data_IF_230693892513
#
_entry.id   IF_230693892513
#
_cell.length_a   1.000
_cell.length_b   1.000
_cell.length_c   1.000
_cell.angle_alpha   90.00
_cell.angle_beta   90.00
_cell.angle_gamma   90.00
#
_symmetry.space_group_name_H-M   'P 1'
#
loop_
_entity.id
_entity.type
_entity.pdbx_description
1 polymer ?
#
# COMPACT_ATOMS: atom_id res chain seq x y z
N UNK A 1 5.12 -36.43 0.14
CA UNK A 1 5.04 -34.93 0.80
C UNK A 1 3.77 -34.17 0.37
N UNK A 2 3.00 -33.33 1.22
CA UNK A 2 1.77 -32.31 1.49
C UNK A 2 2.12 -31.93 -0.22
N UNK A 3 1.10 -31.71 -0.92
CA UNK A 3 1.35 -30.28 -1.92
C UNK A 3 1.57 -29.24 -1.87
N UNK A 4 2.46 -28.47 -2.54
CA UNK A 4 2.84 -27.64 -2.56
C UNK A 4 2.86 -26.83 -3.70
N UNK A 5 2.09 -25.26 -3.86
CA UNK A 5 2.79 -24.28 -4.66
C UNK A 5 4.10 -24.27 -5.08
N UNK A 6 4.31 -23.62 -6.73
CA UNK A 6 5.78 -23.73 -7.52
C UNK A 6 5.94 -21.96 -6.87
N UNK A 7 5.27 -21.42 -6.61
CA UNK A 7 5.85 -19.98 -6.37
C UNK A 7 7.02 -19.87 -5.43
N UNK A 8 8.04 -18.92 -5.51
CA UNK A 8 8.48 -18.09 -4.77
C UNK A 8 8.10 -17.84 -3.20
N UNK A 9 8.31 -18.07 -2.15
CA UNK A 9 8.16 -17.03 -0.97
C UNK A 9 9.23 -15.93 -1.00
N UNK A 10 8.91 -15.02 -0.84
CA UNK A 10 9.62 -13.37 -0.92
C UNK A 10 10.06 -12.97 0.57
N UNK A 11 9.52 -13.48 1.19
CA UNK A 11 9.74 -12.50 3.00
C UNK A 11 10.00 -14.12 3.46
N UNK A 12 11.12 -13.72 4.77
CA UNK A 12 10.75 -14.85 5.83
C UNK A 12 9.52 -14.83 6.53
N UNK A 13 8.89 -16.02 6.88
CA UNK A 13 7.87 -15.79 7.37
C UNK A 13 8.20 -16.62 9.07
N UNK A 14 9.39 -16.44 9.41
CA UNK A 14 9.46 -17.01 11.12
C UNK A 14 9.52 -15.56 12.13
N UNK A 15 8.47 -15.68 13.00
CA UNK A 15 8.18 -14.57 13.76
C UNK A 15 9.25 -14.33 14.40
N UNK A 16 10.44 -15.92 14.78
CA UNK A 16 11.10 -15.45 15.48
C UNK A 16 12.67 -14.48 15.28
N UNK A 17 13.00 -14.57 13.48
CA UNK A 17 13.42 -13.41 13.09
C UNK A 17 13.01 -11.44 13.12
N UNK A 18 11.72 -11.62 12.90
CA UNK A 18 11.12 -10.90 12.75
C UNK A 18 11.10 -10.00 14.41
N UNK A 19 10.84 -10.88 15.61
CA UNK A 19 11.27 -10.28 16.66
C UNK A 19 12.33 -9.61 16.99
N UNK A 20 13.58 -9.94 16.43
CA UNK A 20 14.91 -9.54 16.93
C UNK A 20 14.55 -8.14 15.83
N UNK A 21 13.76 -7.47 14.66
CA UNK A 21 14.23 -6.81 14.26
C UNK A 21 12.78 -5.61 15.34
N UNK A 22 11.57 -6.28 16.01
CA UNK A 22 10.79 -5.53 16.72
C UNK A 22 11.50 -5.35 17.91
N UNK A 23 12.18 -5.76 18.37
CA UNK A 23 12.98 -5.50 19.95
C UNK A 23 13.52 -4.30 19.61
N UNK A 24 13.96 -3.55 18.88
CA UNK A 24 14.74 -2.30 18.73
C UNK A 24 13.69 -1.32 18.39
N UNK A 25 12.50 -1.52 18.20
CA UNK A 25 11.67 -0.36 17.85
C UNK A 25 11.72 0.69 18.75
N UNK A 26 11.65 1.68 18.47
CA UNK A 26 11.26 3.00 19.80
C UNK A 26 9.89 2.50 20.33
N UNK A 27 9.68 2.28 21.31
CA UNK A 27 7.96 2.25 21.75
C UNK A 27 7.48 3.63 22.66
N UNK A 28 8.61 4.53 22.76
CA UNK A 28 8.48 6.14 23.16
C UNK A 28 7.64 6.64 22.87
N UNK A 29 6.78 7.83 23.35
CA UNK A 29 5.87 8.36 23.09
C UNK A 29 6.63 9.91 22.51
N UNK A 30 6.96 9.73 21.37
CA UNK A 30 7.95 11.05 20.78
C UNK A 30 7.61 11.11 19.67
N UNK A 31 7.66 12.84 19.43
CA UNK A 31 7.29 13.33 18.37
C UNK A 31 7.90 12.56 16.34
N UNK A 32 6.94 12.21 15.86
CA UNK A 32 7.45 11.49 14.80
C UNK A 32 6.97 12.33 13.30
N UNK A 33 6.45 13.66 13.62
CA UNK A 33 6.20 14.39 12.30
C UNK A 33 7.56 14.95 11.36
N UNK A 34 7.51 14.74 10.51
CA UNK A 34 8.08 14.74 9.38
C UNK A 34 7.85 15.11 8.30
N UNK A 35 8.40 15.17 6.81
CA UNK A 35 8.04 15.20 5.83
C UNK A 35 8.11 14.04 5.09
N UNK A 36 7.45 13.49 3.90
CA UNK A 36 6.77 12.50 3.03
C UNK A 36 8.27 12.28 2.41
N UNK A 37 9.61 13.33 2.06
CA UNK A 37 10.95 12.83 1.53
C UNK A 37 11.47 12.66 2.60
N UNK A 38 11.61 12.92 3.55
CA UNK A 38 12.48 12.36 4.66
C UNK A 38 11.93 11.06 5.25
N UNK A 39 10.85 11.11 5.59
CA UNK A 39 10.33 9.43 5.55
C UNK A 39 10.84 8.52 5.05
N UNK A 40 10.38 9.01 3.07
CA UNK A 40 10.70 7.97 2.44
C UNK A 40 12.25 7.62 2.46
N UNK A 41 13.07 8.57 2.07
CA UNK A 41 14.71 8.76 2.36
C UNK A 41 14.86 7.79 3.65
N UNK A 42 14.45 7.89 4.24
CA UNK A 42 15.16 7.14 5.83
C UNK A 42 14.60 5.87 6.36
N UNK A 43 13.37 5.54 6.00
CA UNK A 43 12.68 4.38 6.55
C UNK A 43 12.37 3.58 4.82
N UNK A 44 13.00 3.82 4.08
CA UNK A 44 12.67 2.93 2.75
C UNK A 44 14.04 2.57 2.02
N UNK A 45 14.19 1.63 2.08
CA UNK A 45 15.73 1.50 1.49
C UNK A 45 15.64 0.34 0.08
N UNK A 46 16.43 0.33 -0.98
CA UNK A 46 16.84 -0.59 -1.99
C UNK A 46 16.41 -2.26 -1.43
N UNK A 47 15.85 -2.66 -2.55
CA UNK A 47 16.02 -4.35 -1.94
C UNK A 47 14.13 -4.67 -0.67
N UNK A 48 13.63 -3.38 -0.29
CA UNK A 48 13.25 -3.46 1.10
C UNK A 48 11.38 -3.98 0.26
N UNK A 49 11.20 -4.96 1.50
CA UNK A 49 9.73 -5.56 1.59
C UNK A 49 8.19 -4.87 1.52
N UNK A 50 7.95 -4.04 0.79
CA UNK A 50 7.28 -2.54 0.98
C UNK A 50 5.66 -3.42 0.51
N UNK A 51 4.66 -2.74 1.61
CA UNK A 51 3.41 -3.01 1.46
C UNK A 51 2.66 -1.81 1.86
N UNK A 52 1.26 -1.89 1.05
CA UNK A 52 0.52 -0.43 1.47
C UNK A 52 -0.58 -0.62 1.95
N UNK A 53 -1.22 0.15 2.63
CA UNK A 53 -2.77 0.14 3.07
C UNK A 53 -3.80 0.36 1.74
N UNK A 54 -4.93 0.63 2.33
CA UNK A 54 -6.07 0.86 1.46
C UNK A 54 -6.39 -0.41 0.35
N UNK A 55 -7.57 -0.29 -0.22
CA UNK A 55 -8.05 -0.88 -1.42
C UNK A 55 -8.54 -0.08 -2.65
N UNK A 56 -7.84 -0.61 -3.69
CA UNK A 56 -8.36 -0.57 -5.30
C UNK A 56 -7.47 1.45 -5.20
N UNK A 57 -8.89 2.15 -5.13
CA UNK A 57 -8.45 3.41 -4.82
C UNK A 57 -8.41 4.06 -3.98
N UNK A 58 -9.26 3.47 -2.78
CA UNK A 58 -9.38 4.11 -1.36
C UNK A 58 -8.60 3.94 -0.46
N UNK A 59 -8.27 5.34 0.08
CA UNK A 59 -7.27 4.99 0.91
C UNK A 59 -5.41 5.05 0.26
N UNK A 60 -5.38 4.98 -0.52
CA UNK A 60 -4.06 4.91 -1.08
C UNK A 60 -2.75 5.84 -0.67
N UNK A 61 -2.00 5.32 -0.35
CA UNK A 61 -0.69 6.30 0.12
C UNK A 61 0.00 7.23 -0.95
N UNK A 62 -0.94 7.78 -2.29
CA UNK A 62 -0.40 7.97 -3.17
C UNK A 62 0.63 8.85 -2.97
N UNK A 63 1.00 10.01 -2.12
CA UNK A 63 1.69 10.94 -2.23
C UNK A 63 3.27 10.62 -1.64
N UNK A 64 2.90 9.33 -0.68
CA UNK A 64 4.15 8.56 -0.41
C UNK A 64 5.05 7.51 -1.85
N UNK A 65 3.87 7.10 -1.99
CA UNK A 65 4.37 5.82 -3.24
C UNK A 65 4.66 6.86 -4.58
N UNK A 66 4.62 7.88 -4.44
CA UNK A 66 5.25 9.06 -5.34
C UNK A 66 6.03 9.35 -5.61
N UNK A 67 6.57 9.91 -4.09
CA UNK A 67 7.88 9.85 -3.42
C UNK A 67 9.08 9.01 -3.73
N UNK A 68 8.98 7.67 -3.33
CA UNK A 68 9.38 6.29 -3.20
C UNK A 68 9.92 6.34 -5.13
N UNK A 69 9.07 6.34 -6.31
CA UNK A 69 9.58 6.51 -7.23
C UNK A 69 10.46 7.59 -8.09
N UNK A 70 10.07 9.09 -7.38
CA UNK A 70 11.01 10.33 -7.10
C UNK A 70 11.98 9.89 -7.05
N UNK A 71 12.40 9.37 -5.74
CA UNK A 71 13.67 8.99 -5.51
C UNK A 71 14.46 8.16 -5.70
N UNK A 72 13.84 7.74 -7.24
CA UNK A 72 14.05 6.22 -7.34
C UNK A 72 14.89 5.04 -6.89
N UNK A 73 13.99 4.83 -6.07
CA UNK A 73 13.93 3.71 -5.11
C UNK A 73 13.88 2.25 -5.98
N UNK A 74 14.71 1.32 -5.27
CA UNK A 74 15.25 0.24 -6.64
C UNK A 74 14.78 -1.29 -5.70
N UNK A 75 14.47 -2.09 -6.97
CA UNK A 75 14.08 -3.36 -6.79
C UNK A 75 13.26 -3.98 -5.58
N UNK A 76 12.20 -3.10 -5.26
CA UNK A 76 11.18 -3.36 -3.96
C UNK A 76 10.83 -4.46 -4.48
N UNK A 77 10.87 -5.28 -3.28
CA UNK A 77 9.33 -6.53 -2.81
C UNK A 77 8.29 -5.74 -2.64
N UNK A 78 7.09 -6.29 -3.36
CA UNK A 78 5.82 -4.99 -2.98
C UNK A 78 4.59 -6.65 -3.00
N UNK A 79 3.83 -5.97 -1.64
CA UNK A 79 2.63 -6.68 -1.46
C UNK A 79 1.32 -6.18 -1.99
N UNK A 80 0.81 -6.70 -3.46
CA UNK A 80 -0.69 -6.20 -4.03
C UNK A 80 -1.46 -6.68 -3.60
N UNK A 81 -1.79 -6.60 -2.07
CA UNK A 81 -3.21 -6.71 -1.77
C UNK A 81 -4.23 -5.55 -2.03
N UNK A 82 -4.48 -5.44 -3.47
CA UNK A 82 -5.59 -4.99 -3.81
C UNK A 82 -4.70 -3.69 -3.92
N UNK A 83 -3.47 -3.33 -4.40
CA UNK A 83 -2.89 -2.44 -5.01
C UNK A 83 -3.10 -2.19 -6.10
N UNK A 84 -3.58 -1.17 -6.75
CA UNK A 84 -4.29 -1.14 -8.22
C UNK A 84 -3.26 0.40 -8.50
N UNK A 85 -3.92 1.58 -8.14
CA UNK A 85 -3.41 2.92 -8.65
C UNK A 85 -2.30 3.20 -8.29
N UNK A 86 -2.18 2.63 -7.40
CA UNK A 86 -0.55 2.33 -6.24
C UNK A 86 0.60 1.39 -6.85
N UNK A 87 0.06 0.01 -7.60
CA UNK A 87 0.92 -0.51 -7.82
C UNK A 87 1.03 0.35 -9.58
N UNK A 88 0.31 0.77 -10.17
CA UNK A 88 0.66 1.44 -11.64
C UNK A 88 1.15 2.57 -11.30
N UNK A 89 1.40 3.68 -10.08
CA UNK A 89 2.48 4.18 -10.05
C UNK A 89 3.66 3.88 -9.74
N UNK A 90 3.70 2.90 -8.96
CA UNK A 90 5.34 1.96 -8.52
C UNK A 90 5.99 1.39 -9.90
N UNK A 91 4.93 1.26 -10.93
CA UNK A 91 5.32 0.42 -12.25
C UNK A 91 5.74 1.88 -13.57
N UNK A 92 5.89 2.86 -13.00
CA UNK A 92 6.29 3.82 -13.57
C UNK A 92 8.02 3.88 -13.20
N UNK A 93 8.75 3.17 -12.20
CA UNK A 93 10.15 3.34 -11.93
C UNK A 93 10.75 2.31 -12.93
N UNK A 94 9.86 1.49 -13.58
CA UNK A 94 9.91 0.19 -14.29
C UNK A 94 10.06 0.49 -16.06
N UNK A 95 10.91 0.22 -16.95
CA UNK A 95 10.83 0.03 -18.38
C UNK A 95 10.39 1.37 -18.70
N UNK A 96 10.56 2.73 -18.02
CA UNK A 96 10.53 4.10 -18.61
C UNK A 96 12.06 5.04 -18.41
N UNK A 97 12.95 3.88 -18.27
CA UNK A 97 14.54 4.53 -18.12
C UNK A 97 14.47 4.85 -16.56
N UNK A 98 13.99 4.76 -15.67
CA UNK A 98 14.05 4.97 -14.48
C UNK A 98 14.94 3.92 -13.30
N UNK A 99 15.22 2.74 -14.34
CA UNK A 99 15.54 1.87 -13.48
C UNK A 99 14.56 0.26 -13.48
N UNK A 100 14.71 -0.38 -12.16
CA UNK A 100 13.63 -1.43 -11.87
C UNK A 100 13.22 -1.02 -10.05
N UNK A 101 12.70 -0.55 -10.42
CA UNK A 101 11.63 0.15 -8.75
C UNK A 101 11.41 -1.40 -8.31
N UNK A 102 10.42 -1.87 -9.22
CA UNK A 102 9.72 -3.12 -8.92
C UNK A 102 10.60 -4.29 -9.33
N UNK A 103 11.09 -5.61 -8.45
CA UNK A 103 11.91 -6.33 -8.60
C UNK A 103 11.13 -7.94 -8.25
N UNK A 104 9.80 -7.84 -7.42
CA UNK A 104 9.37 -9.38 -7.12
C UNK A 104 7.58 -8.70 -6.36
N UNK A 105 7.07 -9.07 -6.39
CA UNK A 105 5.41 -9.11 -6.27
C UNK A 105 4.82 -10.00 -5.90
N UNK A 106 4.32 -10.17 -4.57
CA UNK A 106 3.17 -10.96 -4.09
C UNK A 106 2.13 -10.36 -4.84
N UNK A 107 1.15 -10.93 -5.86
CA UNK A 107 -0.11 -10.32 -6.61
C UNK A 107 -1.08 -11.16 -5.83
N UNK A 108 -1.83 -10.05 -5.71
CA UNK A 108 -3.47 -10.74 -5.41
C UNK A 108 -4.48 -9.80 -6.72
N UNK A 109 -4.31 -8.31 -6.99
CA UNK A 109 -5.31 -7.81 -7.42
C UNK A 109 -4.76 -6.57 -7.70
N UNK A 110 -4.01 -6.36 -8.82
CA UNK A 110 -3.14 -5.43 -9.29
C UNK A 110 -3.00 -4.48 -10.30
N UNK A 111 -3.39 -5.30 -11.88
CA UNK A 111 -3.47 -4.41 -13.30
C UNK A 111 -4.77 -3.95 -12.84
N UNK A 112 -5.77 -4.18 -12.91
CA UNK A 112 -7.02 -4.10 -12.93
C UNK A 112 -7.23 -2.70 -12.02
N UNK A 113 -8.03 -1.77 -12.59
CA UNK A 113 -8.50 -0.91 -11.81
C UNK A 113 -10.15 -0.68 -11.75
N UNK A 114 -10.44 -1.67 -11.22
CA UNK A 114 -11.45 -1.70 -11.26
C UNK A 114 -13.11 -1.55 -12.45
N UNK A 115 -13.48 -0.83 -12.25
CA UNK A 115 -14.62 -0.49 -13.56
C UNK A 115 -13.95 0.72 -14.34
N UNK A 116 -12.34 1.02 -14.15
CA UNK A 116 -11.79 1.45 -15.53
C UNK A 116 -11.02 1.09 -16.13
N UNK A 117 -10.64 0.12 -16.27
CA UNK A 117 -9.80 -1.33 -17.14
C UNK A 117 -8.83 -1.52 -16.31
N UNK A 118 -7.72 -1.90 -17.37
CA UNK A 118 -6.44 -2.44 -17.25
C UNK A 118 -5.34 -1.25 -17.19
N UNK A 119 -4.72 -0.87 -16.58
CA UNK A 119 -3.25 0.15 -17.04
C UNK A 119 -2.34 -0.69 -18.15
N UNK A 120 -2.65 -0.39 -19.23
CA UNK A 120 -1.19 -0.67 -20.54
C UNK A 120 0.03 -0.62 -20.00
N UNK A 121 0.53 0.05 -19.17
CA UNK A 121 1.47 0.17 -18.61
C UNK A 121 2.07 -0.79 -17.58
N UNK A 122 1.24 -1.19 -16.31
CA UNK A 122 1.25 -2.27 -15.71
C UNK A 122 1.06 -3.36 -16.53
N UNK A 123 0.34 -3.63 -17.16
CA UNK A 123 0.73 -4.95 -18.13
C UNK A 123 1.80 -4.69 -18.90
N UNK A 124 2.59 -3.82 -19.40
CA UNK A 124 3.50 -4.05 -19.80
C UNK A 124 5.34 -4.68 -18.86
N UNK A 125 4.66 -4.01 -17.85
CA UNK A 125 5.62 -4.50 -16.83
C UNK A 125 6.21 -5.50 -16.43
N UNK A 126 4.46 -5.97 -16.55
CA UNK A 126 4.14 -7.45 -16.00
C UNK A 126 4.65 -8.75 -17.19
N UNK A 127 4.35 -8.23 -18.27
CA UNK A 127 4.37 -9.19 -19.32
C UNK A 127 5.79 -8.84 -19.77
N UNK A 128 6.60 -8.12 -19.27
CA UNK A 128 8.20 -7.92 -19.65
C UNK A 128 8.93 -9.29 -19.04
N UNK A 129 8.60 -9.83 -18.28
CA UNK A 129 8.94 -11.30 -17.77
C UNK A 129 10.25 -10.35 -16.26
N UNK A 130 10.44 -9.17 -16.34
CA UNK A 130 11.82 -8.44 -15.60
C UNK A 130 11.31 -8.78 -13.83
N UNK A 131 9.86 -8.94 -13.39
CA UNK A 131 9.55 -8.96 -12.21
C UNK A 131 9.17 -10.36 -12.01
N UNK A 132 9.62 -10.97 -10.78
CA UNK A 132 9.49 -12.47 -10.07
C UNK A 132 8.00 -12.05 -9.41
N UNK A 133 7.43 -13.34 -9.41
CA UNK A 133 5.96 -13.01 -9.16
C UNK A 133 5.20 -14.50 -8.56
N UNK A 134 4.33 -13.92 -7.40
CA UNK A 134 3.67 -15.09 -6.09
C UNK A 134 2.64 -14.89 -6.75
N UNK A 135 1.78 -15.69 -6.88
CA UNK A 135 0.07 -15.83 -6.58
C UNK A 135 -0.65 -15.74 -5.32
N UNK A 136 -1.37 -15.06 -5.08
CA UNK A 136 -2.24 -15.14 -3.62
C UNK A 136 -3.85 -14.76 -3.73
N UNK A 137 -4.31 -15.24 -3.54
CA UNK A 137 -5.98 -14.16 -3.52
C UNK A 137 -5.50 -12.91 -2.62
N UNK A 138 -7.23 -11.88 -2.58
CA UNK A 138 -6.89 -10.54 -1.72
C UNK A 138 -6.74 -11.43 -0.43
N UNK A 139 -7.52 -12.84 0.08
CA UNK A 139 -8.19 -13.05 1.30
C UNK A 139 -6.19 -13.33 1.59
N UNK A 140 -6.10 -14.64 0.91
CA UNK A 140 -4.78 -15.20 1.18
C UNK A 140 -3.66 -14.27 1.74
N UNK A 141 -3.47 -12.93 1.56
CA UNK A 141 -2.78 -11.92 1.73
C UNK A 141 -2.99 -11.24 2.71
N UNK A 142 -4.60 -11.16 3.32
CA UNK A 142 -5.07 -10.79 4.55
C UNK A 142 -4.62 -11.55 5.40
N UNK A 143 -4.64 -13.07 5.11
CA UNK A 143 -4.53 -13.81 6.22
C UNK A 143 -2.82 -14.04 6.26
N UNK A 144 -2.13 -13.86 5.72
CA UNK A 144 -0.87 -13.77 5.83
C UNK A 144 -0.22 -12.58 6.64
N UNK A 145 -0.51 -11.31 6.41
CA UNK A 145 -0.63 -10.29 7.59
C UNK A 145 -1.00 -10.63 8.78
N UNK A 146 -2.50 -11.24 8.81
CA UNK A 146 -2.92 -11.31 10.32
C UNK A 146 -2.17 -12.71 11.51
N UNK A 147 -1.35 -12.95 10.14
CA UNK A 147 -0.28 -14.21 10.93
C UNK A 147 0.69 -13.57 11.58
N UNK A 148 1.56 -12.29 11.07
CA UNK A 148 2.57 -11.53 11.08
C UNK A 148 2.27 -10.87 12.60
N UNK A 149 0.99 -9.91 12.31
CA UNK A 149 0.66 -9.29 13.56
C UNK A 149 0.15 -9.87 14.78
N UNK A 150 -0.21 -11.26 14.68
CA UNK A 150 -0.29 -12.50 15.40
C UNK A 150 1.09 -13.21 15.96
N UNK A 151 2.23 -12.80 15.34
CA UNK A 151 3.10 -13.58 15.48
C UNK A 151 3.60 -14.73 15.53
N UNK A 152 3.03 -15.35 14.45
CA UNK A 152 3.15 -16.84 14.04
C UNK A 152 3.06 -16.63 12.65
N UNK A 153 4.05 -17.86 12.52
CA UNK A 153 4.61 -18.23 11.22
C UNK A 153 4.03 -18.73 9.81
N UNK A 154 2.60 -18.80 10.33
CA UNK A 154 1.15 -19.22 9.40
C UNK A 154 0.20 -19.38 9.80
N UNK A 155 -0.95 -18.90 9.19
CA UNK A 155 -1.96 -19.36 9.56
C UNK A 155 -2.73 -20.56 8.43
N UNK A 156 -3.49 -21.40 9.40
CA UNK A 156 -4.31 -22.05 7.85
C UNK A 156 -5.60 -21.55 7.49
N UNK A 157 -6.00 -21.75 6.35
CA UNK A 157 -7.10 -21.01 5.29
C UNK A 157 -7.75 -22.39 4.79
N UNK A 158 -9.18 -22.28 4.34
CA UNK A 158 -9.48 -22.98 3.19
C UNK A 158 -9.46 -22.95 1.61
N UNK A 159 -9.18 -21.16 1.47
CA UNK A 159 -8.98 -20.27 0.15
C UNK A 159 -7.98 -20.69 -0.66
N UNK A 160 -8.25 -20.60 -1.83
CA UNK A 160 -6.84 -21.05 -2.92
C UNK A 160 -6.85 -22.82 -3.45
N UNK A 161 -7.32 -23.54 -2.04
CA UNK A 161 -7.56 -25.03 -2.80
C UNK A 161 -8.47 -25.27 -3.93
N UNK A 162 -8.06 -26.17 -5.07
CA UNK A 162 -8.41 -26.31 -6.22
C UNK A 162 -8.67 -25.34 -7.20
N UNK A 163 -7.75 -24.12 -6.83
CA UNK A 163 -7.17 -22.79 -8.14
C UNK A 163 -6.50 -23.13 -8.76
N UNK A 164 -5.49 -22.26 -9.87
CA UNK A 164 -4.64 -21.87 -10.32
C UNK A 164 -4.13 -21.32 -9.38
N UNK A 165 -4.46 -20.13 -8.72
CA UNK A 165 -3.64 -19.87 -7.65
C UNK A 165 -2.86 -19.82 -6.61
N UNK A 166 -3.56 -21.16 -6.29
CA UNK A 166 -2.79 -22.08 -5.36
C UNK A 166 -1.67 -22.84 -5.99
N UNK A 167 -1.69 -23.15 -7.48
CA UNK A 167 -0.52 -23.92 -7.88
C UNK A 167 0.83 -22.47 -8.36
N UNK A 168 0.33 -21.56 -8.51
CA UNK A 168 1.43 -20.18 -8.63
C UNK A 168 1.78 -19.67 -7.77
N UNK A 169 1.54 -20.05 -6.15
CA UNK A 169 1.46 -19.54 -5.15
C UNK A 169 2.99 -20.06 -4.15
N UNK A 170 2.92 -19.58 -2.96
CA UNK A 170 4.14 -20.04 -1.94
C UNK A 170 3.42 -21.05 -1.30
N UNK A 171 2.29 -21.43 -1.47
CA UNK A 171 0.92 -21.82 -0.29
C UNK A 171 1.59 -23.45 0.31
N UNK A 172 1.34 -24.39 1.17
CA UNK A 172 1.28 -25.04 1.16
C UNK A 172 -0.10 -26.14 2.09
N UNK A 173 -0.13 -27.40 1.34
CA UNK A 173 -1.35 -28.21 1.79
C UNK A 173 -0.67 -28.57 3.32
N UNK A 174 -1.93 -28.86 4.60
CA UNK A 174 -1.74 -29.44 5.58
C UNK A 174 -3.10 -29.92 6.22
N UNK A 175 -3.16 -31.06 6.81
CA UNK A 175 -4.16 -31.64 7.80
C UNK A 175 -4.05 -31.14 9.12
N UNK A 176 -5.27 -30.68 9.37
CA UNK A 176 -5.80 -30.54 10.41
C UNK A 176 -5.44 -31.23 11.68
N UNK A 177 -4.59 -31.68 12.61
CA UNK A 177 -4.60 -32.33 13.73
C UNK A 177 -5.58 -32.93 14.04
N UNK A 178 -6.68 -32.00 14.30
CA UNK A 178 -7.85 -32.20 15.24
C UNK A 178 -9.24 -33.34 14.31
N UNK A 179 -9.20 -32.81 13.23
CA UNK A 179 -10.58 -33.14 12.69
C UNK A 179 -10.15 -33.52 10.95
N UNK A 180 -8.48 -34.06 11.03
CA UNK A 180 -8.41 -34.32 9.54
C UNK A 180 -8.55 -33.96 7.98
N UNK A 181 -9.21 -32.49 8.10
CA UNK A 181 -9.48 -31.88 7.24
C UNK A 181 -8.42 -30.86 6.64
N UNK A 182 -8.03 -31.40 5.15
CA UNK A 182 -7.31 -30.49 4.16
C UNK A 182 -7.14 -29.02 4.11
N UNK A 183 -6.17 -28.20 4.38
CA UNK A 183 -6.27 -26.36 4.65
C UNK A 183 -5.00 -26.73 3.87
N UNK A 184 -4.76 -25.01 3.80
CA UNK A 184 -3.81 -24.28 3.10
C UNK A 184 -3.08 -23.65 4.09
N UNK A 185 -1.94 -24.10 4.68
CA UNK A 185 -0.80 -23.09 5.47
C UNK A 185 -0.39 -22.06 4.84
N UNK A 186 -0.92 -20.40 4.98
CA UNK A 186 -0.26 -19.29 4.64
C UNK A 186 0.59 -18.51 5.15
N UNK A 187 1.96 -18.93 4.87
CA UNK A 187 2.80 -18.24 5.54
C UNK A 187 3.20 -16.47 5.70
N UNK A 188 3.90 -16.47 6.97
CA UNK A 188 3.13 -15.07 7.27
C UNK A 188 4.28 -13.96 6.79
N UNK A 189 3.30 -13.01 6.29
CA UNK A 189 4.29 -11.94 5.43
C UNK A 189 4.58 -10.58 6.59
N UNK A 190 5.54 -10.75 6.86
CA UNK A 190 6.38 -9.23 7.48
C UNK A 190 6.79 -8.87 6.73
N UNK A 191 5.97 -7.56 6.22
CA UNK A 191 6.98 -6.32 5.49
C UNK A 191 7.95 -5.31 6.04
N UNK A 192 9.30 -5.31 5.58
CA UNK A 192 10.10 -4.20 5.75
C UNK A 192 9.66 -3.21 6.22
N UNK A 193 9.12 -2.41 5.27
CA UNK A 193 8.34 -1.24 5.40
C UNK A 193 6.96 -0.84 5.03
N UNK A 194 5.98 -0.16 5.57
CA UNK A 194 4.41 -0.02 5.29
C UNK A 194 4.05 0.98 5.16
N UNK A 195 3.65 1.73 4.15
CA UNK A 195 2.76 3.10 4.04
C UNK A 195 1.48 2.85 4.14
N UNK A 196 0.89 3.41 4.90
CA UNK A 196 -0.63 3.43 4.74
C UNK A 196 -1.24 5.04 5.43
N UNK A 197 -2.24 5.48 4.60
CA UNK A 197 -3.19 6.79 4.65
C UNK A 197 -4.64 6.74 5.40
N UNK A 198 -4.38 7.60 5.98
CA UNK A 198 -5.50 7.65 7.46
C UNK A 198 -5.94 9.23 7.37
N UNK A 199 -7.21 8.98 8.25
CA UNK A 199 -7.91 10.76 8.37
C UNK A 199 -7.51 11.35 9.60
N UNK A 200 -7.01 11.21 10.35
CA UNK A 200 -6.13 11.46 11.85
C UNK A 200 -4.77 10.81 12.32
N UNK A 201 -4.02 12.12 12.54
CA UNK A 201 -3.27 11.14 13.31
C UNK A 201 -2.61 12.14 14.56
N UNK A 202 -1.95 11.60 15.33
CA UNK A 202 -1.47 12.75 16.24
C UNK A 202 0.03 12.90 16.19
N UNK A 203 1.01 13.24 16.61
CA UNK A 203 2.41 13.45 16.29
C UNK A 203 3.09 12.66 16.97
N UNK A 204 2.32 11.53 17.54
CA UNK A 204 2.88 10.64 17.83
C UNK A 204 3.08 9.16 17.18
N UNK A 205 1.73 9.58 16.09
CA UNK A 205 1.33 8.48 15.53
C UNK A 205 0.20 7.69 15.97
N UNK A 206 -0.94 7.92 17.24
CA UNK A 206 -2.08 7.15 16.99
C UNK A 206 -2.96 8.02 16.00
N UNK A 207 -3.43 6.90 15.11
CA UNK A 207 -4.39 7.20 14.04
C UNK A 207 -5.63 7.09 14.27
N UNK A 208 -6.15 7.61 13.65
CA UNK A 208 -8.29 6.93 13.60
C UNK A 208 -8.05 7.24 11.75
N UNK A 209 -8.76 5.74 11.51
CA UNK A 209 -9.46 5.73 10.19
C UNK A 209 -11.16 5.77 10.36
N UNK A 210 -11.55 6.24 8.90
CA UNK A 210 -13.05 6.50 9.62
C UNK A 210 -13.60 5.59 7.98
N UNK A 211 -14.44 4.60 8.11
CA UNK A 211 -14.84 3.59 7.05
C UNK A 211 -14.09 2.42 7.05
N UNK A 212 -14.31 1.62 5.97
CA UNK A 212 -13.39 0.66 5.62
C UNK A 212 -11.78 0.35 5.95
N UNK A 213 -11.62 -0.42 6.93
CA UNK A 213 -9.73 -0.47 7.49
C UNK A 213 -9.50 -1.79 6.42
N UNK A 214 -9.75 -2.45 5.57
CA UNK A 214 -9.27 -3.92 4.73
C UNK A 214 -8.31 -4.61 5.75
N UNK A 215 -7.23 -4.62 5.61
CA UNK A 215 -5.74 -4.80 6.47
C UNK A 215 -4.83 -4.37 6.95
N UNK A 216 -5.38 -2.81 7.05
CA UNK A 216 -4.55 -1.79 7.90
C UNK A 216 -3.95 -2.08 9.29
N UNK A 217 -4.95 -2.42 9.72
CA UNK A 217 -4.56 -2.83 11.57
C UNK A 217 -3.84 -4.11 11.50
N UNK A 218 -4.00 -5.31 10.97
CA UNK A 218 -2.96 -6.54 10.77
C UNK A 218 -1.29 -5.83 9.94
N UNK A 219 -1.77 -5.09 9.15
CA UNK A 219 -0.08 -4.40 7.96
C UNK A 219 0.52 -3.50 8.92
N UNK A 220 -0.34 -2.14 9.90
CA UNK A 220 0.57 -1.73 11.00
C UNK A 220 1.31 -2.69 11.74
N UNK A 221 0.75 -3.51 12.31
CA UNK A 221 1.36 -4.50 13.12
C UNK A 221 2.87 -5.61 12.86
N UNK A 222 2.36 -5.87 11.75
CA UNK A 222 3.05 -7.08 10.55
C UNK A 222 4.42 -6.02 10.15
N UNK A 223 4.24 -4.98 9.78
CA UNK A 223 5.38 -4.49 9.13
C UNK A 223 6.70 -3.62 10.09
N UNK A 224 7.87 -4.05 9.82
CA UNK A 224 9.13 -3.37 10.69
C UNK A 224 9.20 -2.24 11.41
N UNK A 225 8.68 -1.38 10.03
CA UNK A 225 8.70 0.32 9.66
C UNK A 225 7.43 0.40 9.56
N UNK A 226 7.18 1.42 10.00
CA UNK A 226 5.29 2.29 9.15
C UNK A 226 5.77 4.00 9.58
N UNK A 227 5.31 4.25 7.93
CA UNK A 227 4.91 5.45 7.38
C UNK A 227 3.38 6.09 7.40
N UNK A 228 3.14 6.91 8.37
CA UNK A 228 1.83 7.19 8.05
C UNK A 228 1.57 8.28 7.38
N UNK A 229 0.67 8.60 6.07
CA UNK A 229 0.13 9.58 5.42
C UNK A 229 -1.24 10.21 6.61
N UNK A 230 -1.24 11.27 6.55
CA UNK A 230 -2.55 11.83 7.06
C UNK A 230 -3.42 12.79 6.87
N UNK A 231 -4.85 12.87 6.63
CA UNK A 231 -5.43 14.26 6.04
C UNK A 231 -5.59 15.48 7.13
N UNK A 232 -4.95 15.07 8.37
CA UNK A 232 -5.16 15.73 9.78
C UNK A 232 -4.19 15.56 10.27
N UNK A 233 -3.24 16.46 10.96
CA UNK A 233 -2.76 16.29 12.06
C UNK A 233 -3.59 17.05 13.51
N UNK A 234 -3.96 16.25 14.71
CA UNK A 234 -4.74 16.27 15.69
C UNK A 234 -3.74 16.47 16.58
N UNK A 235 -4.26 16.95 17.90
CA UNK A 235 -4.27 16.82 19.45
C UNK A 235 -4.05 16.02 20.05
N UNK A 236 -3.23 14.88 20.56
CA UNK A 236 -3.13 14.23 21.37
C UNK A 236 -4.58 14.04 22.44
N UNK A 237 -4.31 15.30 22.97
CA UNK A 237 -5.75 15.30 23.80
C UNK A 237 -7.20 15.15 22.86
N UNK A 238 -7.28 14.97 21.72
CA UNK A 238 -8.47 14.72 21.01
C UNK A 238 -8.30 13.30 20.75
N UNK A 239 -7.54 12.78 20.67
CA UNK A 239 -7.39 11.20 20.73
C UNK A 239 -7.60 10.82 22.00
N UNK A 240 -6.66 10.61 23.05
CA UNK A 240 -7.31 10.63 24.45
C UNK A 240 -8.83 11.09 24.88
N UNK A 241 -9.29 11.76 24.32
CA UNK A 241 -11.06 12.20 24.78
C UNK A 241 -12.05 10.66 24.22
N UNK A 242 -11.65 10.55 23.16
CA UNK A 242 -11.91 8.76 22.50
C UNK A 242 -10.90 8.08 22.15
N UNK A 243 -10.25 7.34 23.19
CA UNK A 243 -9.18 6.45 22.57
C UNK A 243 -9.84 5.29 22.30
N UNK A 244 -11.19 5.08 21.91
CA UNK A 244 -11.59 3.72 21.29
C UNK A 244 -11.91 3.91 19.87
N UNK A 245 -11.64 5.10 19.41
CA UNK A 245 -11.67 5.17 17.98
C UNK A 245 -10.12 4.77 17.37
N UNK A 246 -8.81 4.65 18.13
CA UNK A 246 -7.74 4.67 17.55
C UNK A 246 -7.59 3.07 17.17
N UNK A 247 -6.91 3.48 15.84
CA UNK A 247 -7.05 2.39 14.82
C UNK A 247 -5.73 2.03 14.62
N UNK A 248 -4.43 2.93 14.56
CA UNK A 248 -3.38 2.09 14.39
C UNK A 248 -2.62 3.18 15.74
N UNK A 249 -2.48 2.22 16.88
CA UNK A 249 -1.75 2.76 18.10
C UNK A 249 0.23 2.98 17.71
N UNK A 250 0.56 4.17 18.02
CA UNK A 250 1.97 5.11 17.69
C UNK A 250 2.68 4.08 18.20
N UNK A 251 2.69 2.78 19.03
CA UNK A 251 3.58 2.08 18.93
C UNK A 251 4.20 1.27 17.14
N UNK A 252 2.96 1.52 16.80
CA UNK A 252 3.47 0.52 15.65
C UNK A 252 4.33 1.55 14.35
N UNK A 253 4.01 3.02 14.70
CA UNK A 253 4.42 3.86 14.15
C UNK A 253 5.84 4.66 14.14
N UNK A 254 6.80 5.14 12.87
CA UNK A 254 8.15 5.12 12.54
C UNK A 254 7.61 6.71 11.98
N UNK A 255 7.17 7.33 11.39
CA UNK A 255 7.22 8.03 10.94
C UNK A 255 5.56 8.91 10.34
N UNK A 256 5.11 9.93 10.76
CA UNK A 256 3.94 10.64 10.67
C UNK A 256 4.22 11.92 9.43
N UNK A 257 3.52 11.92 8.41
CA UNK A 257 3.49 12.20 7.51
C UNK A 257 1.91 13.37 7.41
N UNK A 258 1.89 14.86 7.63
CA UNK A 258 0.13 15.64 7.22
C UNK A 258 0.56 16.08 5.44
N UNK A 259 -0.43 15.32 5.11
CA UNK A 259 -0.51 15.45 3.81
C UNK A 259 -1.90 15.20 3.36
N UNK A 260 -2.74 16.59 3.41
CA UNK A 260 -4.05 16.87 2.72
C UNK A 260 -4.18 16.42 1.32
N UNK A 261 -5.03 16.15 1.01
CA UNK A 261 -5.50 15.41 0.24
C UNK A 261 -4.72 14.01 -0.83
N UNK A 262 -3.71 13.59 0.29
CA UNK A 262 -2.57 12.02 -0.14
C UNK A 262 -3.05 10.95 -0.37
N UNK A 263 -4.73 10.80 -0.35
CA UNK A 263 -5.19 9.57 -1.44
C UNK A 263 -5.17 10.05 -2.88
N UNK A 264 -5.71 11.28 -3.26
CA UNK A 264 -5.39 11.84 -4.61
C UNK A 264 -4.90 11.49 -5.59
N UNK A 265 -5.43 10.88 -6.87
CA UNK A 265 -6.80 10.84 -7.63
C UNK A 265 -7.79 9.93 -7.07
N UNK A 266 -6.89 8.73 -5.98
CA UNK A 266 -8.29 8.23 -5.09
C UNK A 266 -9.14 9.05 -4.60
N UNK A 267 -10.13 8.15 -3.63
CA UNK A 267 -11.13 8.19 -2.77
C UNK A 267 -10.35 8.43 -1.19
N UNK A 268 -10.19 9.38 -0.86
CA UNK A 268 -10.94 9.14 0.70
C UNK A 268 -11.98 9.45 1.53
N UNK A 269 -12.75 8.24 1.82
CA UNK A 269 -13.89 8.25 2.53
C UNK A 269 -14.29 9.26 3.21
N UNK A 270 -15.09 9.62 2.83
CA UNK A 270 -16.17 10.85 4.15
C UNK A 270 -14.96 12.33 3.93
N UNK A 271 -13.93 12.08 2.93
CA UNK A 271 -13.30 13.51 2.81
C UNK A 271 -13.43 14.16 1.60
N UNK A 272 -13.40 13.43 0.34
CA UNK A 272 -13.17 13.36 -1.03
C UNK A 272 -13.23 12.79 -1.59
N UNK A 273 -14.07 12.73 -3.15
CA UNK A 273 -14.28 11.50 -3.76
C UNK A 273 -13.17 11.56 -4.86
N UNK A 274 -13.24 10.27 -5.63
CA UNK A 274 -12.18 9.54 -6.60
C UNK A 274 -12.29 10.57 -8.13
N UNK A 275 -10.76 11.31 -8.42
CA UNK A 275 -10.55 12.23 -9.55
C UNK A 275 -10.71 10.99 -10.58
N UNK A 276 -12.12 10.53 -11.10
CA UNK A 276 -12.39 9.91 -12.15
C UNK A 276 -11.83 10.19 -14.04
N UNK A 277 -11.92 11.73 -14.11
CA UNK A 277 -11.26 12.27 -15.00
C UNK A 277 -9.82 12.19 -15.40
N UNK A 278 -8.82 12.37 -14.18
CA UNK A 278 -7.72 12.14 -13.57
C UNK A 278 -7.08 10.79 -13.98
N UNK A 279 -7.56 9.50 -13.40
CA UNK A 279 -7.48 8.08 -13.37
C UNK A 279 -7.75 7.74 -15.24
N UNK A 280 -8.17 8.40 -15.72
CA UNK A 280 -8.91 7.78 -17.25
C UNK A 280 -7.70 8.56 -17.91
N UNK A 281 -7.28 9.55 -17.61
CA UNK A 281 -6.37 10.44 -18.27
C UNK A 281 -5.10 9.80 -18.14
N UNK A 282 -4.90 9.16 -17.41
CA UNK A 282 -3.77 8.47 -16.69
C UNK A 282 -3.29 7.23 -17.32
N UNK A 283 -4.27 6.34 -17.81
CA UNK A 283 -5.12 5.28 -18.63
C UNK A 283 -4.55 5.37 -20.32
N UNK A 284 -5.26 6.87 -20.44
CA UNK A 284 -5.24 7.16 -21.78
C UNK A 284 -3.09 7.37 -22.53
N UNK A 285 -2.77 7.97 -21.49
CA UNK A 285 -1.30 8.33 -21.57
C UNK A 285 -0.66 7.15 -21.78
N UNK A 286 -1.29 6.20 -21.13
CA UNK A 286 -0.36 4.85 -20.46
C UNK A 286 0.03 4.33 -21.93
N UNK A 287 -1.43 3.94 -23.12
CA UNK A 287 -1.03 3.20 -24.26
C UNK A 287 -0.13 3.89 -24.92
N UNK A 288 0.46 5.23 -25.30
CA UNK A 288 1.70 4.99 -25.76
C UNK A 288 2.70 6.07 -24.80
N UNK A 289 4.27 5.24 -24.88
CA UNK A 289 5.20 4.56 -23.83
C UNK A 289 5.95 6.42 -23.67
N UNK A 290 5.96 7.20 -24.71
CA UNK A 290 6.74 8.45 -25.41
C UNK A 290 5.68 9.43 -24.52
N UNK A 291 4.25 9.42 -24.41
CA UNK A 291 3.18 10.44 -23.90
C UNK A 291 3.17 9.68 -22.63
N UNK A 292 3.39 8.75 -21.76
CA UNK A 292 3.19 8.00 -20.48
C UNK A 292 4.95 8.62 -19.92
N UNK A 293 6.26 8.95 -20.51
CA UNK A 293 7.01 9.17 -19.64
C UNK A 293 6.98 11.03 -19.79
N UNK A 294 6.44 11.80 -20.97
CA UNK A 294 6.66 12.70 -20.99
C UNK A 294 5.54 13.29 -19.63
N UNK A 295 4.14 12.66 -19.76
CA UNK A 295 3.04 12.34 -18.48
C UNK A 295 3.61 12.77 -17.03
N UNK A 296 4.61 11.24 -16.93
CA UNK A 296 5.17 11.42 -15.66
C UNK A 296 6.45 12.67 -15.25
N UNK A 297 7.38 12.94 -16.47
CA UNK A 297 8.25 13.76 -15.91
C UNK A 297 7.69 15.11 -15.70
N UNK A 298 6.10 15.31 -16.17
CA UNK A 298 5.58 16.65 -15.88
C UNK A 298 4.73 16.47 -14.48
N UNK A 299 4.33 15.37 -14.09
CA UNK A 299 3.33 14.96 -13.01
C UNK A 299 3.61 14.62 -12.02
N UNK A 300 5.42 14.16 -12.09
CA UNK A 300 5.88 13.24 -10.76
C UNK A 300 7.29 13.95 -10.63
N UNK A 301 8.22 13.60 -11.89
CA UNK A 301 9.32 13.49 -11.54
C UNK A 301 9.71 15.19 -11.81
N UNK A 302 9.22 15.94 -12.05
CA UNK A 302 9.52 17.41 -12.64
C UNK A 302 8.70 18.18 -11.17
N UNK A 303 8.22 17.38 -10.04
CA UNK A 303 7.47 18.03 -9.39
C UNK A 303 8.36 18.02 -7.79
N UNK A 304 8.43 19.24 -6.71
CA UNK A 304 9.28 19.37 -5.92
C UNK A 304 8.30 18.60 -4.66
N UNK A 305 7.05 17.80 -4.84
CA UNK A 305 6.27 16.88 -3.79
C UNK A 305 4.92 16.70 -4.38
N UNK A 306 4.07 16.68 -3.68
CA UNK A 306 3.09 15.83 -3.81
C UNK A 306 2.23 17.29 -3.85
N UNK A 307 1.90 18.68 -3.07
CA UNK A 307 1.30 19.63 -3.58
C UNK A 307 1.27 20.25 -4.72
N UNK A 308 3.20 20.19 -5.90
CA UNK A 308 2.95 20.84 -6.75
C UNK A 308 2.38 19.34 -7.78
N UNK A 309 2.06 18.39 -7.43
CA UNK A 309 1.56 17.50 -8.85
C UNK A 309 -0.35 17.77 -7.95
N UNK A 310 -0.37 17.87 -7.62
CA UNK A 310 -1.77 18.29 -7.14
C UNK A 310 -2.09 20.02 -7.66
N UNK A 311 -1.21 20.93 -7.75
CA UNK A 311 -1.45 21.93 -8.25
C UNK A 311 -1.43 21.97 -9.71
N UNK A 312 -0.73 21.04 -10.42
CA UNK A 312 -0.88 20.40 -11.80
C UNK A 312 -2.02 20.01 -12.32
N UNK A 313 -2.64 19.24 -11.49
CA UNK A 313 -3.72 18.54 -11.64
C UNK A 313 -5.71 19.35 -11.21
N UNK A 314 -5.02 20.51 -11.30
CA UNK A 314 -6.77 21.38 -11.09
C UNK A 314 -6.27 21.83 -10.05
N UNK A 315 -5.45 21.54 -9.16
CA UNK A 315 -4.82 22.57 -7.43
C UNK A 315 -6.19 22.39 -6.64
N UNK A 316 -6.86 23.59 -5.98
CA UNK A 316 -7.59 23.99 -5.27
C UNK A 316 -9.13 23.69 -5.49
N UNK A 317 -9.53 24.25 -6.94
CA UNK A 317 -10.55 24.42 -7.27
C UNK A 317 -11.42 22.80 -7.56
N UNK A 318 -10.37 22.22 -8.37
CA UNK A 318 -10.49 20.25 -8.42
C UNK A 318 -11.16 19.65 -7.29
N UNK A 319 -10.20 20.28 -6.15
CA UNK A 319 -10.12 19.26 -5.18
C UNK A 319 -11.07 20.10 -4.18
N UNK A 320 -11.90 21.08 -4.27
CA UNK A 320 -12.76 21.33 -3.61
C UNK A 320 -14.61 21.12 -4.21
N UNK A 321 -14.17 20.48 -5.78
CA UNK A 321 -15.51 19.95 -6.53
C UNK A 321 -15.31 18.42 -5.90
N UNK A 322 -14.27 17.98 -5.67
CA UNK A 322 -14.20 16.21 -5.19
C UNK A 322 -15.05 16.47 -3.93
N UNK A 323 -14.22 17.43 -3.13
CA UNK A 323 -15.00 17.40 -1.96
C UNK A 323 -16.95 17.42 -1.84
N UNK A 324 -17.12 18.48 -2.39
CA UNK A 324 -18.54 18.49 -2.95
C UNK A 324 -18.71 17.18 -3.40
N UNK A 325 -18.56 15.94 -4.06
CA UNK A 325 -18.76 15.45 -4.90
C UNK A 325 -18.93 14.14 -3.61
N UNK A 326 -18.24 14.24 -2.71
CA UNK A 326 -18.03 13.02 -1.73
C UNK A 326 -19.16 13.56 -0.83
N UNK A 327 -19.64 14.25 -0.18
CA UNK A 327 -20.67 14.79 0.47
C UNK A 327 -22.39 15.21 -0.29
N UNK A 328 -22.14 15.06 -1.25
CA UNK A 328 -23.48 14.85 -2.29
C UNK A 328 -23.70 16.81 -2.01
N UNK A 329 -23.09 17.48 -1.94
CA UNK A 329 -22.93 19.06 -2.16
C UNK A 329 -23.80 19.69 -3.51
N UNK A 330 -24.58 20.77 -3.59
CA UNK A 330 -24.56 20.94 -4.81
C UNK A 330 -23.48 22.82 -4.94
N UNK A 331 -22.78 22.45 -5.78
CA UNK A 331 -21.83 24.18 -5.78
C UNK A 331 -21.87 25.41 -6.42
N UNK A 332 -23.64 24.94 -6.93
CA UNK A 332 -24.63 26.35 -7.82
C UNK A 332 -23.16 26.72 -8.79
N UNK A 333 -21.87 26.05 -9.73
CA UNK A 333 -20.91 26.72 -10.40
C UNK A 333 -21.69 26.54 -11.78
#
# INVERSE_FOLDING_TARGET
MPASGEGLLFADPSANHARASFRNKPRSLADKVTTVSDAVRRLIHDGDYLAVGGFGADRIPTAAVHEIVRQGKQRLSFAGHTATHDFQILCAGNLTGRGQTLARVDIAYIVGLEARGLSPHARRVMESGTVEVCEWTNYALAVRLKAAAMGLPFLPARSMLGTDTFKHSAARVINCPFTGETLVALPALYPDVAVIHVHESDRYGNCRIQGTTVADLDLARAAQRVIITCERLIPNSEIRRDPGRTAIPFYCVDAVCEVPFGSYPGNMPGEYFSDEEHLKKWLEVEEDLEQYKAFLDRHLFGTNGFHDYLNLCGGLERLRQLRAQEHLLHLGL
#
